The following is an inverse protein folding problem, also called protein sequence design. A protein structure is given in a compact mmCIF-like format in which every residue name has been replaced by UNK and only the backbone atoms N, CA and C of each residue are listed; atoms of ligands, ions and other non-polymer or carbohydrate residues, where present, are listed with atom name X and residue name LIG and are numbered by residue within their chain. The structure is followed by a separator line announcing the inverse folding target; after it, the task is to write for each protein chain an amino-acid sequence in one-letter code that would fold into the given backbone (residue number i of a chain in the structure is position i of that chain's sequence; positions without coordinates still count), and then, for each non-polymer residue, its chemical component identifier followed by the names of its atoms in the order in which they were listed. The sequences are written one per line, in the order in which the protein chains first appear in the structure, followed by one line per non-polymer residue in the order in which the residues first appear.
data_IF_658174287878
#
_entry.id   IF_658174287878
#
_cell.length_a   1.000
_cell.length_b   1.000
_cell.length_c   1.000
_cell.angle_alpha   90.00
_cell.angle_beta   90.00
_cell.angle_gamma   90.00
#
_symmetry.space_group_name_H-M   'P 1'
#
loop_
_entity.id
_entity.type
_entity.pdbx_description
1 polymer ?
#
# COMPACT_ATOMS: atom_id res chain seq x y z
N UNK A 1 -98.37 2.44 -16.70
CA UNK A 1 -98.19 3.08 -15.45
C UNK A 1 -97.17 2.23 -14.42
N UNK A 2 -96.36 1.65 -14.18
CA UNK A 2 -95.57 2.10 -13.17
C UNK A 2 -95.78 1.81 -12.04
N UNK A 3 -95.19 1.18 -10.57
CA UNK A 3 -93.83 1.22 -10.37
C UNK A 3 -93.38 0.02 -9.54
N UNK A 4 -92.13 -0.70 -9.86
CA UNK A 4 -91.48 -1.13 -8.77
C UNK A 4 -90.99 -0.72 -7.29
N UNK A 5 -91.16 -1.25 -6.79
CA UNK A 5 -90.49 -1.62 -5.50
C UNK A 5 -90.55 -2.63 -4.38
N UNK A 6 -89.93 -4.11 -4.91
CA UNK A 6 -88.69 -4.10 -4.21
C UNK A 6 -87.67 -3.39 -3.31
N UNK A 7 -88.80 -3.89 -2.11
CA UNK A 7 -88.24 -4.06 -0.94
C UNK A 7 -87.12 -4.99 -0.84
N UNK A 8 -86.11 -5.24 -1.78
CA UNK A 8 -84.75 -6.06 -1.44
C UNK A 8 -83.97 -6.29 -0.08
N UNK A 9 -84.67 -7.09 0.77
CA UNK A 9 -84.08 -8.10 1.79
C UNK A 9 -83.09 -9.09 0.94
N UNK A 10 -81.94 -8.43 0.85
CA UNK A 10 -80.92 -9.01 0.39
C UNK A 10 -80.56 -9.87 1.81
N UNK A 11 -81.36 -11.46 1.77
CA UNK A 11 -80.55 -12.33 2.33
C UNK A 11 -78.98 -12.27 2.13
N UNK A 12 -77.88 -12.15 2.80
CA UNK A 12 -76.76 -12.72 3.01
C UNK A 12 -76.74 -13.66 2.36
N UNK A 13 -76.60 -14.38 1.37
CA UNK A 13 -76.47 -15.96 0.84
C UNK A 13 -74.88 -16.14 1.38
N UNK A 14 -74.61 -16.41 2.88
CA UNK A 14 -73.09 -16.82 2.90
C UNK A 14 -73.21 -18.25 2.53
N UNK A 15 -72.48 -18.25 1.62
CA UNK A 15 -71.65 -19.51 1.00
C UNK A 15 -70.88 -20.09 1.90
N UNK A 16 -71.09 -21.42 2.16
CA UNK A 16 -70.30 -21.94 2.88
C UNK A 16 -68.47 -22.06 2.58
N UNK A 17 -67.63 -21.30 2.93
CA UNK A 17 -66.33 -21.44 2.75
C UNK A 17 -66.21 -23.36 2.82
N UNK A 18 -65.97 -23.44 1.72
CA UNK A 18 -65.74 -25.00 1.52
C UNK A 18 -63.70 -25.23 1.67
N UNK A 19 -63.83 -25.47 2.54
CA UNK A 19 -62.40 -25.94 3.12
C UNK A 19 -61.43 -26.57 2.28
N UNK A 20 -61.13 -26.59 1.01
CA UNK A 20 -60.40 -27.04 -0.45
C UNK A 20 -59.27 -27.94 1.03
N UNK A 21 -59.69 -29.11 0.90
CA UNK A 21 -58.92 -30.28 1.48
C UNK A 21 -58.54 -30.90 0.67
N UNK A 22 -57.70 -31.07 -0.45
CA UNK A 22 -57.21 -31.48 -1.24
C UNK A 22 -55.88 -30.81 -1.52
N UNK A 23 -54.47 -30.43 -0.83
CA UNK A 23 -53.34 -30.20 -1.25
C UNK A 23 -52.57 -30.77 -0.07
N UNK A 24 -51.53 -31.74 -0.41
CA UNK A 24 -50.80 -31.81 0.32
C UNK A 24 -50.36 -31.31 1.95
N UNK A 25 -50.60 -31.31 3.28
CA UNK A 25 -50.12 -31.00 4.09
C UNK A 25 -48.54 -30.30 4.08
N UNK A 26 -48.20 -30.06 3.59
CA UNK A 26 -46.56 -29.44 3.36
C UNK A 26 -47.08 -27.81 3.66
N UNK A 27 -47.29 -27.52 4.81
CA UNK A 27 -47.32 -26.30 5.57
C UNK A 27 -46.67 -24.84 4.82
N UNK A 28 -47.28 -23.85 4.28
CA UNK A 28 -46.75 -22.81 3.54
C UNK A 28 -45.45 -22.48 4.84
N UNK A 29 -45.23 -22.62 6.08
CA UNK A 29 -43.90 -22.90 6.74
C UNK A 29 -43.03 -23.82 6.47
N UNK A 30 -43.55 -25.17 5.82
CA UNK A 30 -42.62 -25.91 5.99
C UNK A 30 -41.93 -25.97 4.35
N UNK A 31 -42.56 -25.47 3.70
CA UNK A 31 -41.88 -25.30 2.54
C UNK A 31 -41.28 -23.65 2.37
N UNK A 32 -41.25 -23.00 3.09
CA UNK A 32 -40.40 -21.48 3.32
C UNK A 32 -38.84 -21.89 4.24
N UNK A 33 -39.19 -22.70 5.45
CA UNK A 33 -38.12 -23.44 6.04
C UNK A 33 -36.93 -23.65 4.93
N UNK A 34 -37.50 -25.46 4.13
CA UNK A 34 -37.21 -25.95 2.98
C UNK A 34 -36.40 -24.99 1.90
N UNK A 35 -36.83 -23.83 1.40
CA UNK A 35 -36.33 -22.89 0.75
C UNK A 35 -35.82 -21.93 1.31
N UNK A 36 -35.60 -21.59 2.65
CA UNK A 36 -34.49 -20.75 3.10
C UNK A 36 -33.27 -21.89 3.45
N UNK A 37 -33.42 -22.79 3.73
CA UNK A 37 -32.37 -24.05 4.58
C UNK A 37 -31.46 -24.14 3.03
N UNK A 38 -32.26 -24.40 1.47
CA UNK A 38 -31.76 -24.29 -0.19
C UNK A 38 -30.72 -23.03 0.23
N UNK A 39 -31.46 -22.23 0.16
CA UNK A 39 -30.55 -20.79 -0.27
C UNK A 39 -29.49 -20.50 0.75
N UNK A 40 -29.16 -20.63 1.65
CA UNK A 40 -28.30 -20.39 2.18
C UNK A 40 -27.09 -21.95 2.34
N UNK A 41 -27.76 -23.24 2.06
CA UNK A 41 -26.85 -24.10 1.06
C UNK A 41 -26.45 -23.48 -0.14
N UNK A 42 -27.04 -23.25 -1.06
CA UNK A 42 -26.77 -22.49 -2.25
C UNK A 42 -25.48 -21.54 -2.35
N UNK A 43 -25.58 -20.60 -1.18
CA UNK A 43 -25.02 -19.28 -1.11
C UNK A 43 -23.31 -19.74 -0.74
N UNK A 44 -23.58 -20.97 0.00
CA UNK A 44 -22.15 -21.39 0.95
C UNK A 44 -21.51 -21.98 -0.24
N UNK A 45 -22.29 -22.75 -0.88
CA UNK A 45 -21.59 -23.41 -2.14
C UNK A 45 -21.27 -22.77 -3.35
N UNK A 46 -21.43 -21.64 -3.47
CA UNK A 46 -21.57 -20.70 -4.39
C UNK A 46 -20.33 -19.88 -4.05
N UNK A 47 -20.02 -19.59 -2.86
CA UNK A 47 -18.60 -18.76 -2.39
C UNK A 47 -18.08 -19.73 -2.14
N UNK A 48 -18.26 -20.87 -1.53
CA UNK A 48 -16.84 -22.07 -1.54
C UNK A 48 -16.26 -21.81 -3.01
N UNK A 49 -17.26 -21.89 -4.23
CA UNK A 49 -16.76 -22.51 -5.63
C UNK A 49 -15.91 -20.99 -6.06
N UNK A 50 -16.39 -19.81 -5.73
CA UNK A 50 -15.57 -18.81 -6.30
C UNK A 50 -14.68 -18.74 -4.96
N UNK A 51 -14.53 -19.15 -3.92
CA UNK A 51 -13.46 -19.09 -2.63
C UNK A 51 -11.40 -19.40 -3.72
N UNK A 52 -11.61 -19.90 -4.43
CA UNK A 52 -10.40 -20.30 -5.30
C UNK A 52 -10.15 -19.00 -5.98
N UNK A 53 -11.30 -18.09 -6.92
CA UNK A 53 -10.80 -17.02 -7.56
C UNK A 53 -10.52 -15.98 -6.11
N UNK A 54 -10.98 -15.64 -5.43
CA UNK A 54 -10.92 -14.66 -4.28
C UNK A 54 -9.52 -14.90 -3.65
N UNK A 55 -9.26 -16.23 -3.54
CA UNK A 55 -7.90 -16.58 -2.25
C UNK A 55 -6.93 -16.01 -3.53
N UNK A 56 -6.77 -16.90 -4.88
CA UNK A 56 -5.91 -16.24 -6.02
C UNK A 56 -5.71 -14.84 -6.65
N UNK A 57 -7.00 -14.03 -6.20
CA UNK A 57 -6.88 -12.61 -6.31
C UNK A 57 -6.11 -11.71 -4.91
N UNK A 58 -6.30 -12.52 -3.97
CA UNK A 58 -5.90 -12.16 -2.32
C UNK A 58 -4.38 -12.75 -2.23
N UNK A 59 -3.96 -13.51 -3.24
CA UNK A 59 -2.28 -14.40 -2.88
C UNK A 59 -1.53 -13.53 -4.77
N UNK A 60 -2.24 -12.86 -5.41
CA UNK A 60 -1.66 -11.98 -6.43
C UNK A 60 -1.25 -10.60 -5.69
N UNK A 61 -2.70 -10.35 -4.69
CA UNK A 61 -2.80 -8.55 -4.46
C UNK A 61 -1.59 -8.78 -3.40
N UNK A 62 -0.99 -9.51 -2.41
CA UNK A 62 -0.44 -9.96 -1.29
C UNK A 62 1.20 -9.95 -1.70
N UNK A 63 0.95 -10.57 -3.23
CA UNK A 63 2.53 -10.52 -3.65
C UNK A 63 3.09 -9.39 -4.28
N UNK A 64 1.95 -8.64 -5.14
CA UNK A 64 1.93 -7.75 -5.67
C UNK A 64 2.29 -6.09 -4.30
N UNK A 65 1.90 -6.35 -3.32
CA UNK A 65 2.44 -5.23 -2.21
C UNK A 65 3.45 -5.74 -1.71
N UNK A 66 3.75 -6.79 -1.36
CA UNK A 66 5.28 -7.81 -0.62
C UNK A 66 6.70 -7.16 -1.84
N UNK A 67 6.28 -7.32 -3.02
CA UNK A 67 7.23 -7.43 -3.98
C UNK A 67 7.51 -5.38 -4.26
N UNK A 68 6.23 -4.85 -3.74
CA UNK A 68 6.43 -3.22 -3.98
C UNK A 68 6.99 -2.79 -2.46
N UNK A 69 7.15 -3.43 -1.57
CA UNK A 69 7.54 -3.02 -0.17
C UNK A 69 9.17 -3.62 -0.61
N UNK A 70 9.49 -4.69 -0.83
CA UNK A 70 10.34 -4.71 -1.34
C UNK A 70 11.43 -4.25 -2.16
N UNK A 71 10.50 -3.13 -3.55
CA UNK A 71 11.18 -2.15 -4.18
C UNK A 71 11.74 -1.49 -3.03
N UNK A 72 10.35 -1.09 -2.26
CA UNK A 72 10.65 0.29 -1.44
C UNK A 72 12.30 0.34 -0.75
N UNK A 73 12.24 -0.70 0.09
CA UNK A 73 13.27 -2.10 0.55
C UNK A 73 14.46 -1.11 0.19
N UNK A 74 14.71 -1.80 -1.35
CA UNK A 74 16.05 -1.79 -1.73
C UNK A 74 15.99 -0.26 -2.34
N UNK A 75 15.15 0.35 -2.47
CA UNK A 75 15.63 2.05 -3.02
C UNK A 75 15.85 2.86 -2.19
N UNK A 76 15.33 2.62 -0.50
CA UNK A 76 15.57 3.24 0.29
C UNK A 76 17.01 2.54 1.10
N UNK A 77 17.61 1.60 1.30
CA UNK A 77 18.80 1.10 1.50
C UNK A 77 19.52 1.76 0.35
N UNK A 78 19.64 2.01 -0.77
CA UNK A 78 20.27 2.91 -1.67
C UNK A 78 20.46 4.20 -1.64
N UNK A 79 19.32 4.67 -1.06
CA UNK A 79 19.47 6.05 -0.93
C UNK A 79 19.86 6.65 0.79
N UNK A 80 20.27 5.69 1.51
CA UNK A 80 20.81 5.00 2.92
C UNK A 80 22.57 5.02 2.51
N UNK A 81 22.73 4.55 1.69
CA UNK A 81 24.18 4.49 1.63
C UNK A 81 24.66 5.11 0.56
N UNK A 82 23.71 5.93 0.17
CA UNK A 82 24.41 7.26 -0.92
C UNK A 82 24.61 7.89 0.76
N UNK A 83 23.43 8.35 1.40
CA UNK A 83 23.96 9.56 2.48
C UNK A 83 24.99 8.78 3.76
N UNK A 84 25.49 8.10 3.89
CA UNK A 84 26.66 7.64 4.43
C UNK A 84 28.13 8.07 3.97
N UNK A 85 28.00 8.12 2.77
CA UNK A 85 29.64 8.82 1.46
C UNK A 85 28.93 9.53 0.91
N UNK A 86 28.43 10.55 0.75
CA UNK A 86 27.68 11.47 -0.13
C UNK A 86 28.91 12.02 -1.22
N UNK A 87 29.81 12.18 -0.68
CA UNK A 87 31.23 12.86 -1.38
C UNK A 87 32.17 11.97 -2.16
N UNK A 88 31.56 10.84 -1.72
CA UNK A 88 32.57 9.85 -2.66
C UNK A 88 31.42 9.59 -3.79
N UNK A 89 30.54 9.14 -3.27
CA UNK A 89 29.13 8.85 -4.60
C UNK A 89 29.03 9.83 -5.42
N UNK A 90 29.49 11.12 -5.08
CA UNK A 90 29.30 12.50 -6.63
C UNK A 90 30.36 12.32 -6.73
N UNK A 91 31.44 12.37 -6.50
CA UNK A 91 32.79 12.48 -6.92
C UNK A 91 32.74 11.19 -8.26
N UNK A 92 31.97 9.67 -7.87
CA UNK A 92 32.34 8.59 -8.69
C UNK A 92 31.02 9.32 -9.40
N UNK A 93 30.35 9.56 -9.63
CA UNK A 93 28.67 10.10 -10.13
C UNK A 93 29.09 11.24 -11.63
N UNK A 94 30.46 12.06 -11.16
CA UNK A 94 31.14 13.27 -12.13
C UNK A 94 31.77 12.26 -12.73
N UNK A 95 32.77 11.30 -12.30
CA UNK A 95 33.82 10.63 -13.03
C UNK A 95 33.17 9.79 -13.89
N UNK A 96 31.75 8.97 -13.88
CA UNK A 96 31.27 8.17 -14.64
C UNK A 96 30.38 9.18 -15.53
N UNK A 97 30.16 10.29 -15.28
CA UNK A 97 29.55 11.04 -16.25
C UNK A 97 30.45 11.70 -17.07
N UNK A 98 31.78 11.95 -16.87
CA UNK A 98 32.39 12.61 -17.94
C UNK A 98 33.26 11.39 -18.86
N UNK A 99 33.34 10.47 -18.15
CA UNK A 99 33.90 9.13 -18.96
C UNK A 99 32.89 9.14 -20.25
N UNK A 100 31.39 8.84 -19.58
CA UNK A 100 30.20 8.05 -20.76
C UNK A 100 29.91 9.42 -21.76
N UNK A 101 30.15 11.00 -21.49
CA UNK A 101 30.35 12.13 -22.36
C UNK A 101 31.34 11.91 -23.67
N UNK A 102 32.24 11.05 -22.93
CA UNK A 102 34.26 11.22 -23.35
C UNK A 102 33.87 10.12 -24.74
N UNK A 103 32.86 8.94 -24.09
CA UNK A 103 32.79 7.67 -24.62
C UNK A 103 31.85 8.10 -26.20
N UNK A 104 30.61 9.05 -25.80
CA UNK A 104 29.82 9.45 -26.88
C UNK A 104 30.35 9.70 -27.43
N UNK A 105 31.36 10.78 -27.45
CA UNK A 105 32.31 12.07 -27.97
C UNK A 105 33.20 11.32 -29.01
N UNK A 106 33.95 9.98 -28.63
CA UNK A 106 34.35 8.98 -29.39
C UNK A 106 33.64 8.23 -30.37
N UNK A 107 32.69 8.00 -30.10
CA UNK A 107 31.46 7.13 -31.20
C UNK A 107 31.33 5.92 -30.89
N UNK A 108 32.02 5.50 -29.62
CA UNK A 108 32.71 4.49 -29.22
C UNK A 108 30.93 3.70 -28.96
N UNK A 109 31.10 2.46 -29.52
CA UNK A 109 29.53 1.61 -29.25
C UNK A 109 28.67 1.09 -27.73
N UNK A 110 28.11 1.51 -27.36
CA UNK A 110 27.30 1.31 -25.78
C UNK A 110 26.15 -0.10 -26.52
N UNK A 111 25.98 -0.69 -25.09
CA UNK A 111 25.05 -1.23 -25.37
C UNK A 111 23.82 -0.49 -25.12
N UNK A 112 22.36 -0.86 -25.25
CA UNK A 112 21.43 -0.17 -25.62
C UNK A 112 21.10 -0.36 -24.05
N UNK A 113 20.89 -0.86 -23.52
CA UNK A 113 20.97 -0.35 -21.55
C UNK A 113 21.68 0.88 -21.30
N UNK A 114 22.75 1.13 -21.70
CA UNK A 114 23.80 2.40 -21.16
C UNK A 114 23.18 3.73 -22.18
N UNK A 115 22.36 3.36 -22.99
CA UNK A 115 22.04 4.49 -24.44
C UNK A 115 21.49 5.45 -23.46
N UNK A 116 20.34 6.11 -22.83
CA UNK A 116 19.91 6.57 -21.29
C UNK A 116 20.92 7.26 -20.84
N UNK A 117 21.73 6.59 -20.48
CA UNK A 117 22.74 7.82 -19.70
C UNK A 117 23.34 8.29 -20.74
N UNK A 118 23.74 7.84 -21.78
CA UNK A 118 24.62 8.87 -23.07
C UNK A 118 23.55 10.09 -23.64
N UNK A 119 22.67 10.15 -23.64
CA UNK A 119 21.48 11.19 -23.93
C UNK A 119 22.22 12.43 -23.23
N UNK A 120 21.67 13.55 -23.69
CA UNK A 120 22.20 14.98 -22.82
C UNK A 120 21.16 14.98 -21.89
N UNK A 121 20.28 14.41 -21.74
CA UNK A 121 19.34 14.72 -20.26
C UNK A 121 19.85 13.83 -19.51
N UNK A 122 20.57 12.15 -19.60
CA UNK A 122 20.92 11.41 -18.59
C UNK A 122 22.24 11.87 -18.53
N UNK A 123 23.36 12.43 -19.09
CA UNK A 123 24.96 13.16 -18.94
C UNK A 123 24.20 14.38 -17.43
N UNK A 124 23.42 15.37 -18.30
CA UNK A 124 23.58 16.18 -17.46
C UNK A 124 22.70 15.96 -15.85
N UNK A 125 21.70 14.82 -15.72
CA UNK A 125 21.43 14.49 -14.49
C UNK A 125 22.97 14.08 -13.54
N UNK A 126 23.18 13.29 -14.43
CA UNK A 126 24.93 12.35 -13.51
C UNK A 126 25.29 13.69 -13.10
N UNK A 127 25.58 14.68 -13.67
CA UNK A 127 26.46 15.92 -13.19
C UNK A 127 26.20 17.39 -12.34
N UNK A 128 24.32 16.87 -12.19
CA UNK A 128 24.03 18.12 -11.42
C UNK A 128 24.00 17.13 -10.26
N UNK A 129 23.45 15.88 -10.27
CA UNK A 129 23.37 15.02 -8.91
C UNK A 129 25.03 14.96 -8.15
N UNK A 130 25.84 14.84 -9.19
CA UNK A 130 27.06 14.14 -9.12
C UNK A 130 27.48 15.77 -8.10
N UNK A 131 27.62 16.63 -9.21
CA UNK A 131 28.43 18.10 -7.83
C UNK A 131 27.24 18.31 -6.52
N UNK A 132 26.04 18.29 -6.83
CA UNK A 132 25.42 18.34 -5.62
C UNK A 132 25.57 17.62 -4.35
N UNK A 133 26.24 16.21 -4.87
CA UNK A 133 26.07 15.40 -3.40
C UNK A 133 27.83 15.88 -2.83
N UNK A 134 28.64 16.49 -3.56
CA UNK A 134 30.12 17.04 -3.56
C UNK A 134 30.02 18.42 -2.68
N UNK A 135 29.64 19.30 -3.14
CA UNK A 135 29.65 20.85 -2.61
C UNK A 135 28.13 20.63 -1.38
N UNK A 136 26.98 20.14 -1.08
CA UNK A 136 26.10 19.61 -0.73
C UNK A 136 25.76 18.56 0.30
N UNK A 137 26.41 17.87 0.94
CA UNK A 137 26.26 16.93 1.36
C UNK A 137 25.50 16.49 2.90
N UNK A 138 24.30 16.22 2.40
CA UNK A 138 23.29 15.86 3.17
C UNK A 138 23.53 14.86 4.19
N UNK A 139 23.26 14.65 6.04
CA UNK A 139 23.45 14.08 6.59
C UNK A 139 24.65 13.82 7.12
N UNK A 140 26.24 14.43 7.39
CA UNK A 140 27.30 14.97 7.68
C UNK A 140 27.19 15.75 8.60
N UNK A 141 26.91 15.30 9.88
CA UNK A 141 26.53 16.16 11.23
C UNK A 141 28.24 16.58 11.07
N UNK A 142 28.55 17.80 11.14
CA UNK A 142 30.12 18.53 11.33
C UNK A 142 29.84 18.71 12.88
N UNK A 143 30.90 17.82 13.27
CA UNK A 143 31.23 17.81 14.50
C UNK A 143 30.99 17.51 15.71
N UNK A 144 30.32 16.16 16.43
CA UNK A 144 29.47 15.63 17.41
C UNK A 144 30.17 15.77 18.58
N UNK A 145 31.35 15.75 18.48
CA UNK A 145 32.57 16.03 19.45
C UNK A 145 32.90 17.09 20.38
N UNK A 146 33.07 18.19 19.62
CA UNK A 146 33.31 19.40 20.02
C UNK A 146 31.99 20.03 21.13
N UNK A 147 31.09 19.88 20.82
CA UNK A 147 29.77 20.31 21.74
C UNK A 147 29.15 19.26 22.88
N UNK A 148 29.75 18.34 22.32
CA UNK A 148 29.02 17.14 24.01
C UNK A 148 29.28 17.66 25.03
N UNK A 149 28.19 17.82 26.03
CA UNK A 149 28.35 17.73 27.27
C UNK A 149 29.03 16.72 28.12
N UNK A 150 28.85 15.54 27.28
CA UNK A 150 29.74 14.26 28.10
C UNK A 150 30.74 13.58 26.98
N UNK A 151 31.68 15.09 26.05
CA UNK A 151 32.75 14.64 25.40
C UNK A 151 33.75 14.09 26.27
N UNK A 152 34.58 12.92 25.97
CA UNK A 152 35.59 12.42 26.41
C UNK A 152 36.81 13.06 27.56
N UNK A 153 37.12 14.60 26.79
CA UNK A 153 37.51 15.54 27.31
C UNK A 153 37.42 16.22 28.12
N UNK A 154 36.00 16.55 28.08
CA UNK A 154 35.77 17.21 29.41
C UNK A 154 34.94 17.26 30.34
N UNK A 155 34.93 17.08 31.72
CA UNK A 155 34.64 16.97 32.89
C UNK A 155 33.21 17.83 32.48
N UNK A 156 32.19 17.24 32.94
CA UNK A 156 30.84 17.66 33.29
C UNK A 156 31.42 18.54 34.44
N UNK A 157 30.24 20.18 33.80
CA UNK A 157 30.56 21.53 34.24
C UNK A 157 30.52 21.43 36.12
N UNK A 158 31.55 21.35 37.06
CA UNK A 158 31.24 21.38 38.41
C UNK A 158 30.14 21.95 38.84
N UNK A 159 28.89 21.85 38.81
CA UNK A 159 28.05 22.45 39.68
C UNK A 159 28.51 23.27 41.56
N UNK A 160 29.66 22.69 41.67
CA UNK A 160 30.10 23.12 43.02
C UNK A 160 31.49 23.15 42.79
N UNK A 161 32.03 24.46 43.56
CA UNK A 161 33.12 25.03 43.84
C UNK A 161 33.76 24.09 44.67
N UNK A 162 35.27 23.44 44.51
CA UNK A 162 36.51 23.34 45.38
C UNK A 162 36.07 23.33 46.82
N UNK A 163 35.71 22.71 47.79
CA UNK A 163 36.26 22.58 48.98
C UNK A 163 37.68 22.71 49.86
N UNK A 164 37.61 23.70 50.12
CA UNK A 164 39.47 23.56 50.67
C UNK A 164 39.54 22.98 51.79
N UNK A 165 40.80 22.31 51.59
CA UNK A 165 41.07 21.14 52.71
C UNK A 165 40.75 22.13 54.03
N UNK A 166 40.23 22.06 55.07
CA UNK A 166 40.38 21.87 56.65
C UNK A 166 41.60 21.34 57.09
N UNK A 167 42.68 22.07 57.28
CA UNK A 167 43.69 22.09 57.46
C UNK A 167 43.82 21.03 59.44
#
# INVERSE_FOLDING_TARGET
MMDHSQSSRRESVTEPVVQSRLLPRISFKTMLIAMTIQAVLIAVIYTADQGGTYATAASVGLLFAVSLLAVWMIIFQLVWAVAFMPRLVGALMIACGVVLAFSRLIGLPAPEALNYFRTTIGLLNFQIIGWFLVFFPIGRETHFGDESPFADEQLPPQIMAPREPSN
#
